data_IF_767691590616
#
_entry.id   IF_767691590616
#
_cell.length_a   1.000
_cell.length_b   1.000
_cell.length_c   1.000
_cell.angle_alpha   90.00
_cell.angle_beta   90.00
_cell.angle_gamma   90.00
#
_symmetry.space_group_name_H-M   'P 1'
#
loop_
_entity.id
_entity.type
_entity.pdbx_description
1 polymer ?
#
# COMPACT_ATOMS: atom_id res chain seq x y z
N UNK A 1 1.19 11.34 -21.76
CA UNK A 1 1.82 12.62 -21.79
C UNK A 1 1.41 14.28 -21.53
N UNK A 2 0.63 13.83 -22.22
CA UNK A 2 0.05 15.13 -22.12
C UNK A 2 -0.98 15.98 -20.31
N UNK A 3 -1.39 14.80 -19.71
CA UNK A 3 -1.64 14.90 -18.33
C UNK A 3 -0.36 15.24 -17.62
N UNK A 4 0.28 15.15 -17.89
CA UNK A 4 1.50 15.48 -16.93
C UNK A 4 2.42 16.79 -17.68
N UNK A 5 2.01 17.21 -18.54
CA UNK A 5 2.39 18.41 -18.53
C UNK A 5 0.97 19.76 -18.44
N UNK A 6 0.40 19.24 -18.63
CA UNK A 6 -0.97 20.21 -17.54
C UNK A 6 -0.93 19.93 -16.21
N UNK A 7 -0.85 19.11 -15.56
CA UNK A 7 -0.55 18.99 -14.39
C UNK A 7 0.58 19.67 -13.85
N UNK A 8 1.86 19.81 -14.72
CA UNK A 8 3.13 20.64 -14.01
C UNK A 8 2.66 22.27 -13.90
N UNK A 9 2.09 22.57 -15.51
CA UNK A 9 1.77 23.73 -15.71
C UNK A 9 0.74 24.58 -14.91
N UNK A 10 -0.51 23.76 -13.84
CA UNK A 10 -1.31 23.95 -13.27
C UNK A 10 -0.59 24.04 -11.89
N UNK A 11 0.03 23.70 -11.34
CA UNK A 11 0.46 23.21 -10.05
C UNK A 11 1.59 23.83 -9.06
N UNK A 12 2.38 25.31 -9.66
CA UNK A 12 2.96 25.72 -8.82
C UNK A 12 2.72 26.40 -7.50
N UNK A 13 1.77 26.54 -7.39
CA UNK A 13 0.67 26.90 -6.30
C UNK A 13 0.61 25.92 -4.96
N UNK A 14 1.07 25.37 -5.52
CA UNK A 14 0.72 23.67 -4.44
C UNK A 14 2.24 22.89 -3.88
N UNK A 15 3.11 23.60 -4.57
CA UNK A 15 4.82 22.94 -4.41
C UNK A 15 5.06 23.22 -3.00
N UNK A 16 5.18 24.40 -2.52
CA UNK A 16 5.26 24.84 -1.33
C UNK A 16 4.54 23.84 0.28
N UNK A 17 3.30 23.49 -0.28
CA UNK A 17 2.90 22.85 0.47
C UNK A 17 2.79 21.00 0.81
N UNK A 18 3.53 20.52 -0.62
CA UNK A 18 3.50 19.47 -1.08
C UNK A 18 5.07 18.75 -0.66
N UNK A 19 6.34 19.82 -0.64
CA UNK A 19 7.33 19.19 -0.04
C UNK A 19 7.12 19.06 0.91
N UNK A 20 6.63 18.96 2.25
CA UNK A 20 7.00 18.32 3.93
C UNK A 20 6.13 17.48 4.12
N UNK A 21 5.11 16.77 2.80
CA UNK A 21 4.20 16.08 3.09
C UNK A 21 4.31 14.64 2.30
N UNK A 22 4.79 14.83 1.22
CA UNK A 22 5.34 13.54 0.61
C UNK A 22 7.18 13.48 0.76
N UNK A 23 7.69 13.96 1.65
CA UNK A 23 9.16 13.46 1.54
C UNK A 23 9.29 11.73 2.02
N UNK A 24 8.12 11.63 2.46
CA UNK A 24 8.25 9.67 3.59
C UNK A 24 7.57 9.34 2.03
N UNK A 25 6.96 9.41 1.20
CA UNK A 25 6.19 8.93 0.71
C UNK A 25 7.00 8.49 -0.63
N UNK A 26 7.81 9.75 -1.00
CA UNK A 26 8.78 9.56 -2.38
C UNK A 26 10.23 8.91 -1.85
N UNK A 27 10.61 9.03 -0.64
CA UNK A 27 12.01 8.05 -0.32
C UNK A 27 11.05 7.07 -0.65
N UNK A 28 10.61 6.14 -0.07
CA UNK A 28 9.49 4.44 -0.46
C UNK A 28 9.52 4.56 -1.80
N UNK A 29 8.91 5.26 -2.42
CA UNK A 29 8.98 4.98 -4.04
C UNK A 29 10.04 4.73 -4.39
N UNK A 30 10.98 5.62 -4.51
CA UNK A 30 12.53 5.72 -4.92
C UNK A 30 13.29 4.52 -5.00
N UNK A 31 12.66 4.16 -3.28
CA UNK A 31 13.58 2.64 -3.04
C UNK A 31 12.73 1.40 -3.94
N UNK A 32 11.19 1.46 -4.27
CA UNK A 32 10.69 0.63 -4.83
C UNK A 32 10.89 0.33 -5.90
N UNK A 33 11.07 1.46 -6.43
CA UNK A 33 11.32 1.93 -8.19
C UNK A 33 12.78 2.30 -8.94
N UNK A 34 13.25 2.08 -8.23
CA UNK A 34 14.45 2.28 -8.46
C UNK A 34 15.03 2.54 -10.26
N UNK A 35 14.85 1.70 -10.40
CA UNK A 35 14.35 0.99 -11.73
C UNK A 35 13.89 2.12 -12.69
N UNK A 36 13.35 2.94 -11.87
CA UNK A 36 12.31 3.74 -12.80
C UNK A 36 12.70 5.38 -12.68
N UNK A 37 13.95 5.49 -12.27
CA UNK A 37 14.49 6.58 -11.67
C UNK A 37 15.05 6.98 -13.48
N UNK A 38 15.66 6.18 -13.81
CA UNK A 38 16.28 6.60 -15.67
C UNK A 38 15.51 6.84 -16.48
N UNK A 39 14.68 6.20 -16.43
CA UNK A 39 13.39 6.44 -17.43
C UNK A 39 12.72 8.05 -16.73
N UNK A 40 12.03 7.93 -15.72
CA UNK A 40 12.16 9.48 -15.25
C UNK A 40 12.61 10.72 -15.76
N UNK A 41 14.11 10.51 -16.14
CA UNK A 41 15.38 11.62 -16.07
C UNK A 41 15.27 11.81 -17.54
N UNK A 42 15.22 9.83 -18.25
CA UNK A 42 15.28 10.49 -19.69
C UNK A 42 14.02 10.86 -20.37
N UNK A 43 12.86 11.18 -19.67
CA UNK A 43 11.75 11.56 -20.47
C UNK A 43 11.94 13.04 -20.03
N UNK A 44 12.27 13.17 -18.89
CA UNK A 44 12.34 14.70 -18.50
C UNK A 44 13.56 15.25 -19.35
N UNK A 45 14.48 14.95 -19.63
CA UNK A 45 15.70 15.66 -20.79
C UNK A 45 15.46 15.66 -22.19
N UNK A 46 14.12 14.76 -22.35
CA UNK A 46 14.05 14.56 -24.08
C UNK A 46 12.46 15.97 -23.87
N UNK A 47 11.57 15.94 -22.78
CA UNK A 47 10.93 16.87 -22.80
C UNK A 47 11.46 18.61 -22.42
N UNK A 48 12.63 18.85 -21.71
CA UNK A 48 13.00 19.57 -21.95
C UNK A 48 14.15 20.27 -23.00
N UNK A 49 14.05 19.70 -24.24
CA UNK A 49 14.36 19.84 -25.64
C UNK A 49 13.06 20.38 -26.42
N UNK A 50 11.28 20.48 -26.32
CA UNK A 50 10.89 20.80 -26.74
C UNK A 50 9.98 21.94 -25.83
N UNK A 51 10.01 22.05 -24.53
CA UNK A 51 9.15 22.96 -23.25
C UNK A 51 10.38 23.61 -22.56
N UNK A 52 10.13 24.84 -22.00
CA UNK A 52 10.68 25.01 -20.89
C UNK A 52 10.07 24.65 -19.33
N UNK A 53 11.41 23.74 -18.97
CA UNK A 53 10.75 23.11 -17.64
C UNK A 53 11.76 23.71 -16.39
N UNK A 54 11.23 25.04 -15.73
CA UNK A 54 11.73 25.70 -14.46
C UNK A 54 12.10 24.69 -13.51
N UNK A 55 11.39 23.67 -13.17
CA UNK A 55 11.29 23.17 -11.51
C UNK A 55 11.64 21.52 -12.56
N UNK A 56 12.47 21.22 -12.36
CA UNK A 56 12.83 19.80 -13.00
C UNK A 56 12.76 18.27 -11.65
N UNK A 57 12.39 18.83 -10.37
CA UNK A 57 12.45 17.95 -9.15
C UNK A 57 11.01 17.96 -9.00
N UNK A 58 10.11 19.26 -9.43
CA UNK A 58 8.60 19.08 -9.41
C UNK A 58 7.95 18.18 -10.80
N UNK A 59 8.41 18.01 -11.49
CA UNK A 59 8.38 17.65 -12.77
C UNK A 59 8.83 15.95 -12.39
N UNK A 60 9.50 15.36 -11.75
CA UNK A 60 10.16 14.07 -11.58
C UNK A 60 9.36 13.62 -10.20
N UNK A 61 9.01 14.28 -9.24
CA UNK A 61 7.91 14.53 -7.71
C UNK A 61 6.32 13.81 -8.09
N UNK A 62 6.04 14.92 -9.65
CA UNK A 62 4.69 14.96 -9.80
C UNK A 62 4.81 13.22 -11.00
N UNK A 63 5.24 13.37 -11.70
CA UNK A 63 5.63 12.18 -12.72
C UNK A 63 5.64 10.52 -11.35
N UNK A 64 6.60 10.78 -10.76
CA UNK A 64 6.51 9.45 -9.74
C UNK A 64 5.15 9.25 -8.69
N UNK A 65 4.00 10.49 -8.35
CA UNK A 65 2.87 10.14 -8.53
C UNK A 65 2.19 10.32 -9.19
N UNK A 66 2.05 10.22 -10.49
CA UNK A 66 1.29 9.62 -11.96
C UNK A 66 1.54 8.04 -12.02
N UNK A 67 2.67 7.36 -11.88
CA UNK A 67 3.07 6.82 -12.34
C UNK A 67 2.58 5.94 -10.79
N UNK A 68 2.89 6.29 -9.91
CA UNK A 68 2.33 5.48 -8.44
C UNK A 68 0.65 5.21 -8.34
N UNK A 69 -0.23 6.17 -9.09
CA UNK A 69 -1.64 6.49 -9.11
C UNK A 69 -1.77 5.70 -10.00
N UNK A 70 -1.32 5.39 -11.37
CA UNK A 70 -1.44 4.50 -12.31
C UNK A 70 -1.51 3.02 -11.74
N UNK A 71 -0.30 2.89 -10.74
CA UNK A 71 0.08 1.55 -10.60
C UNK A 71 -1.29 0.88 -9.01
N UNK A 72 -1.53 1.94 -8.40
CA UNK A 72 -2.68 1.68 -8.06
C UNK A 72 -4.14 1.39 -8.56
N UNK A 73 -4.17 1.94 -9.86
CA UNK A 73 -5.55 1.53 -10.45
C UNK A 73 -5.22 0.01 -11.35
N UNK A 74 -4.51 -0.22 -11.64
CA UNK A 74 -4.30 -1.29 -11.91
C UNK A 74 -3.67 -2.29 -11.03
N UNK A 75 -3.36 -2.43 -9.90
CA UNK A 75 -3.39 -3.29 -8.61
C UNK A 75 -3.98 -2.93 -7.76
N UNK A 76 -5.04 -2.59 -7.15
CA UNK A 76 -5.60 -1.76 -6.01
C UNK A 76 -5.24 -2.46 -4.64
N UNK A 77 -4.67 -3.87 -5.22
CA UNK A 77 -4.92 -4.56 -3.66
C UNK A 77 -3.30 -4.72 -3.38
N UNK A 78 -2.65 -3.97 -2.43
CA UNK A 78 -1.11 -4.09 -2.17
C UNK A 78 -0.93 -5.49 -1.29
N UNK A 79 -1.46 -6.66 -0.46
CA UNK A 79 -1.34 -7.39 -0.23
C UNK A 79 -2.28 -8.53 0.51
N UNK A 80 -2.54 -9.75 1.32
CA UNK A 80 -3.94 -10.54 1.25
C UNK A 80 -3.32 -10.03 2.97
N UNK A 81 -4.69 -10.17 3.42
CA UNK A 81 -5.10 -10.34 4.94
C UNK A 81 -5.48 -11.69 4.95
N UNK A 82 -4.56 -12.92 5.24
CA UNK A 82 -5.79 -14.33 5.55
C UNK A 82 -6.35 -14.34 7.09
N UNK A 83 -7.52 -14.19 7.04
CA UNK A 83 -8.69 -14.69 8.73
C UNK A 83 -8.06 -16.06 8.68
N UNK A 84 -8.60 -16.11 9.76
CA UNK A 84 -8.33 -17.79 10.60
C UNK A 84 -9.07 -17.05 11.90
N UNK A 85 -10.56 -18.03 11.91
CA UNK A 85 -10.92 -17.46 13.71
C UNK A 85 -11.76 -18.82 14.02
N UNK A 86 -11.01 -19.48 15.24
CA UNK A 86 -12.13 -20.17 15.87
C UNK A 86 -13.04 -19.81 16.99
N UNK A 87 -14.32 -19.96 16.92
CA UNK A 87 -15.52 -19.26 17.96
C UNK A 87 -16.63 -19.64 17.51
N UNK A 88 -18.10 -18.96 17.58
CA UNK A 88 -18.84 -18.89 17.45
C UNK A 88 -19.37 -18.28 15.99
N UNK A 89 -19.51 -19.40 14.96
CA UNK A 89 -19.90 -18.63 13.45
C UNK A 89 -20.56 -17.56 13.14
N UNK A 90 -21.88 -16.80 14.15
CA UNK A 90 -21.96 -15.34 13.66
C UNK A 90 -20.94 -14.26 14.24
N UNK A 91 -20.40 -14.54 15.00
CA UNK A 91 -19.42 -13.51 15.49
C UNK A 91 -17.68 -13.60 14.88
N UNK A 92 -17.46 -14.96 14.01
CA UNK A 92 -16.39 -14.70 13.05
C UNK A 92 -17.09 -14.12 11.68
N UNK A 93 -18.65 -14.04 11.64
CA UNK A 93 -18.49 -13.48 10.55
C UNK A 93 -18.98 -12.02 10.50
N UNK A 94 -19.37 -12.05 11.46
CA UNK A 94 -19.19 -10.14 11.96
C UNK A 94 -17.97 -9.79 12.43
N UNK A 95 -16.78 -9.97 13.27
CA UNK A 95 -15.55 -9.75 13.45
C UNK A 95 -14.71 -9.42 11.58
N UNK A 96 -14.99 -10.77 10.49
CA UNK A 96 -14.48 -10.58 9.34
C UNK A 96 -14.80 -9.35 8.90
N UNK A 97 -16.51 -9.19 8.78
CA UNK A 97 -16.88 -7.49 8.45
C UNK A 97 -16.20 -6.36 8.60
N UNK A 98 -16.30 -6.43 9.97
CA UNK A 98 -15.87 -5.16 10.97
C UNK A 98 -14.36 -5.17 10.49
N UNK A 99 -13.48 -6.00 10.61
CA UNK A 99 -12.08 -5.83 10.19
C UNK A 99 -11.56 -5.94 8.34
N UNK A 100 -12.42 -5.86 8.33
CA UNK A 100 -12.09 -6.13 6.21
C UNK A 100 -12.95 -4.37 5.91
N UNK A 101 -13.78 -3.82 6.86
CA UNK A 101 -14.26 -2.44 6.86
C UNK A 101 -12.76 -1.60 7.17
N UNK A 102 -12.64 -2.07 8.58
CA UNK A 102 -11.27 -1.62 8.95
C UNK A 102 -9.87 -1.11 8.63
N UNK A 103 -9.80 -2.22 7.87
CA UNK A 103 -8.44 -2.39 7.09
C UNK A 103 -8.99 -1.54 5.95
N UNK A 104 -9.21 -1.33 5.21
CA UNK A 104 -10.18 -0.75 4.09
C UNK A 104 -9.35 -1.48 2.92
N UNK A 105 -10.14 -0.77 1.76
CA UNK A 105 -10.14 -1.04 0.25
C UNK A 105 -8.79 -1.79 -0.42
N UNK A 106 -7.91 -1.25 0.12
CA UNK A 106 -6.32 -1.61 -0.36
C UNK A 106 -6.13 -3.19 0.12
N UNK A 107 -6.81 -3.77 0.89
CA UNK A 107 -6.28 -5.08 1.46
C UNK A 107 -7.30 -6.09 0.85
N UNK A 108 -6.60 -7.28 0.38
CA UNK A 108 -7.25 -8.02 0.10
C UNK A 108 -7.94 -9.24 1.22
N UNK A 109 -8.88 -9.19 1.72
CA UNK A 109 -9.40 -9.78 3.18
C UNK A 109 -9.79 -10.84 2.76
N UNK A 110 -9.26 -11.87 2.85
CA UNK A 110 -9.20 -13.52 2.69
C UNK A 110 -9.09 -14.28 4.04
N UNK A 111 -11.17 -14.73 4.01
CA UNK A 111 -11.35 -15.85 5.13
C UNK A 111 -10.94 -17.11 4.63
N UNK A 112 -10.04 -17.98 5.85
CA UNK A 112 -9.59 -18.94 5.44
C UNK A 112 -9.72 -20.29 6.85
N UNK A 113 -9.63 -21.53 6.28
CA UNK A 113 -9.93 -22.66 7.18
C UNK A 113 -8.16 -23.08 7.08
N UNK A 114 -8.09 -23.63 8.71
CA UNK A 114 -7.28 -24.26 8.62
C UNK A 114 -6.59 -25.03 8.43
N UNK A 115 -7.25 -25.90 7.18
CA UNK A 115 -6.51 -27.21 6.22
C UNK A 115 -6.16 -26.23 5.15
N UNK A 116 -6.52 -24.94 5.13
CA UNK A 116 -6.05 -24.47 3.23
C UNK A 116 -4.71 -23.77 3.90
N UNK A 117 -4.27 -23.75 5.22
CA UNK A 117 -2.99 -23.21 4.98
C UNK A 117 -1.96 -23.89 4.52
N UNK A 118 -1.98 -25.37 4.17
CA UNK A 118 -1.02 -26.24 3.58
C UNK A 118 -0.79 -25.62 2.23
N UNK A 119 -2.17 -25.34 1.86
CA UNK A 119 -2.02 -25.11 0.19
C UNK A 119 -2.09 -23.85 -0.49
N UNK A 120 -2.08 -23.06 0.96
CA UNK A 120 -1.66 -21.52 0.29
C UNK A 120 -0.20 -21.24 0.02
N UNK A 121 0.63 -20.31 -1.48
CA UNK A 121 1.51 -19.51 -1.17
C UNK A 121 1.49 -18.30 -1.24
N UNK A 122 2.21 -17.73 0.41
CA UNK A 122 2.51 -16.80 0.87
C UNK A 122 3.21 -16.03 -0.04
N UNK A 123 2.74 -14.99 0.00
CA UNK A 123 3.79 -13.89 0.00
C UNK A 123 4.25 -12.75 0.96
N UNK A 124 5.98 -12.30 1.04
CA UNK A 124 6.34 -11.92 2.29
C UNK A 124 5.69 -10.88 2.66
N UNK A 125 4.69 -10.07 1.83
CA UNK A 125 4.17 -8.95 2.05
C UNK A 125 2.78 -9.47 3.15
N UNK A 126 2.03 -10.22 2.83
CA UNK A 126 1.05 -10.93 3.35
C UNK A 126 0.92 -11.19 5.15
N UNK A 127 0.18 -11.09 5.75
CA UNK A 127 -0.48 -11.05 6.98
C UNK A 127 -1.52 -12.03 7.43
N UNK A 128 -0.98 -12.48 8.20
CA UNK A 128 -2.18 -13.78 8.49
C UNK A 128 -2.69 -13.21 10.15
N UNK A 129 -4.17 -13.22 10.50
CA UNK A 129 -4.59 -12.85 11.61
C UNK A 129 -5.14 -13.78 12.34
N UNK A 130 -4.88 -14.57 13.30
CA UNK A 130 -5.52 -15.35 14.34
C UNK A 130 -6.06 -15.13 15.51
N UNK A 131 -7.10 -15.51 16.44
CA UNK A 131 -7.39 -16.30 17.74
C UNK A 131 -6.66 -16.90 18.28
N UNK A 132 -5.91 -17.77 18.01
CA UNK A 132 -5.32 -19.03 18.59
C UNK A 132 -4.39 -19.27 18.01
N UNK A 133 -3.45 -20.05 18.72
CA UNK A 133 -1.47 -20.67 18.22
C UNK A 133 -1.88 -21.13 17.04
N UNK A 134 -0.97 -20.40 16.07
CA UNK A 134 -0.84 -21.89 14.88
C UNK A 134 0.98 -21.87 15.11
N UNK A 135 1.14 -23.07 13.83
CA UNK A 135 2.80 -23.16 13.69
C UNK A 135 2.91 -22.46 13.30
N UNK A 136 4.57 -22.16 12.70
CA UNK A 136 5.01 -20.67 12.76
C UNK A 136 5.43 -21.17 11.09
N UNK A 137 4.82 -20.13 10.54
CA UNK A 137 4.44 -18.99 9.11
C UNK A 137 5.79 -18.63 9.09
N UNK A 138 6.17 -18.14 7.54
CA UNK A 138 7.27 -17.19 6.89
C UNK A 138 6.56 -16.14 6.98
N UNK A 139 5.52 -16.19 6.96
CA UNK A 139 4.55 -14.40 7.08
C UNK A 139 4.28 -13.98 8.44
N UNK A 140 3.98 -12.48 9.06
CA UNK A 140 3.56 -12.07 10.12
C UNK A 140 2.60 -12.79 10.94
N UNK A 141 2.23 -13.28 11.46
CA UNK A 141 0.83 -13.92 12.47
C UNK A 141 0.50 -12.58 12.92
N UNK A 142 -0.54 -11.79 13.04
CA UNK A 142 -0.95 -10.95 14.46
C UNK A 142 -2.41 -11.80 15.10
N UNK A 143 -1.74 -12.14 16.44
CA UNK A 143 -2.97 -12.52 17.19
C UNK A 143 -3.98 -11.90 17.87
N UNK A 144 -5.31 -12.23 17.46
CA UNK A 144 -5.94 -10.94 17.93
C UNK A 144 -7.07 -12.23 19.58
N UNK A 145 -7.39 -10.99 20.22
CA UNK A 145 -8.75 -11.52 21.02
C UNK A 145 -9.45 -11.80 20.29
N UNK A 146 -10.60 -12.58 20.57
CA UNK A 146 -11.90 -13.12 20.22
C UNK A 146 -12.83 -12.07 20.49
N UNK A 147 -12.61 -10.90 21.04
CA UNK A 147 -13.14 -9.34 21.30
C UNK A 147 -11.70 -8.74 21.02
N UNK A 148 -11.17 -7.63 19.85
CA UNK A 148 -10.21 -7.15 20.10
C UNK A 148 -10.06 -5.87 20.74
N UNK A 149 -8.94 -5.83 20.94
CA UNK A 149 -8.87 -4.42 21.68
C UNK A 149 -8.21 -3.57 20.98
N UNK A 150 -8.29 -2.45 21.25
CA UNK A 150 -7.55 -0.68 20.72
C UNK A 150 -6.26 -1.35 20.24
N UNK A 151 -5.05 -2.05 21.13
CA UNK A 151 -4.10 -2.46 21.20
C UNK A 151 -3.73 -3.11 19.92
N UNK A 152 -4.59 -4.26 19.98
CA UNK A 152 -4.36 -5.27 18.61
C UNK A 152 -4.80 -4.92 17.31
N UNK A 153 -5.78 -3.95 17.09
CA UNK A 153 -5.83 -2.93 16.26
C UNK A 153 -4.91 -1.92 16.03
N UNK A 154 -4.24 -1.78 16.58
CA UNK A 154 -3.22 -0.46 16.05
C UNK A 154 -2.16 -1.50 15.96
N UNK A 155 -1.67 -2.48 16.59
CA UNK A 155 -1.06 -3.46 15.68
C UNK A 155 -1.16 -3.58 14.13
N UNK A 156 -1.85 -4.09 13.81
CA UNK A 156 -2.88 -4.57 12.87
C UNK A 156 -2.71 -3.21 11.62
N UNK A 157 -2.88 -2.49 12.19
CA UNK A 157 -2.46 -0.93 11.56
C UNK A 157 -1.53 -0.68 11.09
N UNK A 158 -0.35 -0.63 11.96
CA UNK A 158 1.18 -0.76 11.62
C UNK A 158 1.53 -1.23 10.53
N UNK A 159 1.17 -2.55 10.92
CA UNK A 159 1.99 -3.72 10.21
C UNK A 159 1.23 -3.82 8.26
N UNK A 160 -0.39 -3.01 8.28
CA UNK A 160 -0.31 -2.35 7.00
C UNK A 160 -0.10 -1.35 6.51
N UNK A 161 0.08 -0.16 7.40
CA UNK A 161 0.61 0.57 6.96
C UNK A 161 1.66 0.96 6.40
N UNK A 162 2.46 0.73 6.66
CA UNK A 162 3.85 -0.01 6.41
C UNK A 162 4.37 -0.50 5.15
N UNK A 163 2.98 -0.72 4.12
CA UNK A 163 3.19 -1.38 3.10
C UNK A 163 2.11 -0.44 2.35
N UNK A 164 1.27 0.54 3.10
CA UNK A 164 0.94 1.41 2.02
C UNK A 164 1.90 2.81 1.77
N UNK A 165 3.30 2.88 2.71
CA UNK A 165 4.18 4.27 2.96
C UNK A 165 5.59 3.59 2.53
#
# INVERSE_FOLDING_TARGET
>A
MALLVLKYHESPILIEALDRQYHRFLETYDQQYVHLYQQKEKLLNDLKKEMEINEPNFFLQLLSLLIQQTIFSIKPNLFNVYFIFQGEPSWKAFLQQELKDYLGKRVCFLPIELTDLSTISFEKTDILISNFPLDSLDIPIVYISSIPTKNELNRLTELTFKTFL
#
